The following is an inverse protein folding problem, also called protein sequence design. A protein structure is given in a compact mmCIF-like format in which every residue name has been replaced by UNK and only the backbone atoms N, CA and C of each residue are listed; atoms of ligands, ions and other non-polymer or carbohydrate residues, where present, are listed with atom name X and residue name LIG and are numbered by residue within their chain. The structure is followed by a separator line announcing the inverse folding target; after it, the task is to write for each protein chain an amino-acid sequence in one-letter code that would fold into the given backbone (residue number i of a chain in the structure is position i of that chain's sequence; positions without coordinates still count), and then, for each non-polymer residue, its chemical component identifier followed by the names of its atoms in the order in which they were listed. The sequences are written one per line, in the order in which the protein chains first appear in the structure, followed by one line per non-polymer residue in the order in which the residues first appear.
data_IF_719518265760
#
_entry.id   IF_719518265760
#
_cell.length_a   1.000
_cell.length_b   1.000
_cell.length_c   1.000
_cell.angle_alpha   90.00
_cell.angle_beta   90.00
_cell.angle_gamma   90.00
#
_symmetry.space_group_name_H-M   'P 1'
#
loop_
_entity.id
_entity.type
_entity.pdbx_description
1 polymer ?
#
# COMPACT_ATOMS: atom_id res chain seq x y z
N UNK A 1 -0.90 -22.62 8.88
CA UNK A 1 -0.43 -21.04 8.38
C UNK A 1 -0.96 -20.59 6.96
N UNK A 2 -1.64 -19.72 7.29
CA UNK A 2 -1.83 -19.14 6.34
C UNK A 2 -1.01 -18.39 5.51
N UNK A 3 -0.70 -18.54 4.49
CA UNK A 3 0.52 -18.23 3.02
C UNK A 3 0.02 -16.47 3.29
N UNK A 4 0.50 -15.35 3.62
CA UNK A 4 0.23 -14.06 3.47
C UNK A 4 -0.06 -14.25 1.78
N UNK A 5 -1.35 -13.39 1.95
CA UNK A 5 -1.83 -13.32 0.13
C UNK A 5 -0.87 -12.51 -0.04
N UNK A 6 0.12 -12.68 -1.12
CA UNK A 6 1.00 -11.67 -1.94
C UNK A 6 -0.06 -10.95 -2.95
N UNK A 7 -1.37 -10.13 -2.56
CA UNK A 7 -1.99 -9.27 -3.48
C UNK A 7 -0.59 -8.46 -2.80
N UNK A 8 -0.38 -7.58 -4.30
CA UNK A 8 0.75 -6.87 -4.84
C UNK A 8 0.24 -5.49 -4.42
N UNK A 9 0.50 -5.18 -3.40
CA UNK A 9 0.38 -3.97 -2.26
C UNK A 9 1.36 -2.99 -3.13
N UNK A 10 1.03 -1.80 -3.86
CA UNK A 10 1.22 -0.59 -4.98
C UNK A 10 1.16 0.65 -4.05
N UNK A 11 2.70 0.93 -4.00
CA UNK A 11 2.11 2.48 -3.39
C UNK A 11 1.22 3.10 -3.62
N UNK A 12 0.07 4.04 -3.47
CA UNK A 12 -0.39 4.99 -3.96
C UNK A 12 -0.30 5.88 -4.26
N UNK A 13 1.31 6.36 -3.69
CA UNK A 13 1.55 7.29 -4.18
C UNK A 13 2.13 7.52 -5.36
N UNK A 14 1.39 8.46 -6.21
CA UNK A 14 0.92 8.51 -7.76
C UNK A 14 3.09 8.59 -8.20
N UNK A 15 3.75 8.81 -7.79
CA UNK A 15 5.18 9.02 -8.36
C UNK A 15 6.48 7.81 -7.54
N UNK A 16 5.71 6.65 -6.80
CA UNK A 16 6.39 6.20 -6.00
C UNK A 16 5.99 4.77 -6.91
N UNK A 17 4.83 4.00 -6.75
CA UNK A 17 4.79 3.02 -7.56
C UNK A 17 5.37 1.35 -7.27
N UNK A 18 5.86 1.93 -5.98
CA UNK A 18 6.84 1.01 -5.04
C UNK A 18 5.83 -0.21 -5.02
N UNK A 19 6.46 -1.40 -5.50
CA UNK A 19 5.57 -2.48 -5.08
C UNK A 19 5.96 -3.41 -3.89
N UNK A 20 7.47 -3.58 -3.48
CA UNK A 20 7.28 -3.44 -2.08
C UNK A 20 8.06 -2.70 -0.90
N UNK A 21 7.65 -2.69 0.30
CA UNK A 21 7.63 -2.41 1.52
C UNK A 21 8.49 -2.67 2.28
N UNK A 22 9.33 -2.48 3.36
CA UNK A 22 9.79 -2.81 5.01
C UNK A 22 8.46 -3.03 5.54
N UNK A 23 7.64 -1.61 5.34
CA UNK A 23 6.47 -1.53 6.25
C UNK A 23 5.40 -0.06 5.69
N UNK A 24 4.31 -1.20 5.31
CA UNK A 24 2.65 0.03 4.95
C UNK A 24 2.52 0.31 6.26
N UNK A 25 1.96 1.70 5.37
CA UNK A 25 1.07 2.75 6.47
C UNK A 25 0.00 3.16 5.78
N UNK A 26 -0.87 3.51 6.59
CA UNK A 26 -2.68 4.19 6.09
C UNK A 26 -2.66 5.58 6.12
N UNK A 27 -2.72 5.84 4.30
CA UNK A 27 -2.64 7.03 3.85
C UNK A 27 -4.38 8.04 3.85
N UNK A 28 -4.70 8.60 2.62
CA UNK A 28 -5.95 9.20 3.02
C UNK A 28 -7.08 8.13 2.37
N UNK A 29 -8.30 8.69 2.68
CA UNK A 29 -9.40 7.56 2.31
C UNK A 29 -9.66 7.47 0.72
N UNK A 30 -9.44 6.52 -0.21
CA UNK A 30 -9.86 6.48 -1.29
C UNK A 30 -11.48 6.95 -1.64
N UNK A 31 -11.95 7.02 -3.15
CA UNK A 31 -13.38 7.23 -3.38
C UNK A 31 -14.07 5.77 -3.15
N UNK A 32 -13.17 5.15 -3.07
CA UNK A 32 -13.97 3.64 -2.83
C UNK A 32 -14.12 2.90 -1.63
N UNK A 33 -13.79 4.22 -0.27
CA UNK A 33 -13.83 4.04 1.04
C UNK A 33 -13.07 3.39 1.97
N UNK A 34 -12.15 2.69 0.69
CA UNK A 34 -10.50 2.13 1.41
C UNK A 34 -9.46 3.33 1.64
N UNK A 35 -8.86 2.52 2.37
CA UNK A 35 -7.34 3.51 2.70
C UNK A 35 -6.59 3.61 2.11
N UNK A 36 -5.66 4.49 1.41
CA UNK A 36 -4.68 4.60 0.45
C UNK A 36 -3.58 3.88 1.48
N UNK A 37 -2.81 2.91 0.60
CA UNK A 37 -1.81 2.08 1.69
C UNK A 37 -0.37 2.52 0.58
N UNK A 38 0.38 3.26 1.83
CA UNK A 38 1.39 4.21 1.29
C UNK A 38 3.08 3.25 1.38
N UNK A 39 3.83 3.08 1.02
CA UNK A 39 5.13 2.73 1.19
C UNK A 39 6.33 3.83 2.67
N UNK A 40 6.68 2.87 3.55
CA UNK A 40 7.89 3.39 4.37
C UNK A 40 8.24 4.50 4.09
N UNK A 41 8.07 5.10 3.34
CA UNK A 41 9.22 6.24 1.93
C UNK A 41 8.11 7.10 1.97
N UNK A 42 7.23 7.54 1.75
CA UNK A 42 6.09 8.32 1.17
C UNK A 42 5.37 8.90 1.98
#
# INVERSE_FOLDING_TARGET
MAAPSSFLKICFSPKCGASSSERWWKGWRLRSGNVAELCDRC
#
